data_IF_834969652155
#
_entry.id   IF_834969652155
#
_cell.length_a   1.000
_cell.length_b   1.000
_cell.length_c   1.000
_cell.angle_alpha   90.00
_cell.angle_beta   90.00
_cell.angle_gamma   90.00
#
_symmetry.space_group_name_H-M   'P 1'
#
loop_
_entity.id
_entity.type
_entity.pdbx_description
1 polymer ?
#
# COMPACT_ATOMS: atom_id res chain seq x y z
N UNK A 1 -12.79 19.21 -9.36
CA UNK A 1 -11.47 18.74 -9.01
C UNK A 1 -11.69 18.80 -7.20
N UNK A 2 -10.93 17.63 -6.69
CA UNK A 2 -11.42 17.74 -5.05
C UNK A 2 -9.84 18.44 -5.05
N UNK A 3 -10.14 19.44 -3.89
CA UNK A 3 -8.35 20.19 -4.00
C UNK A 3 -8.11 19.01 -3.09
N UNK A 4 -6.21 19.56 -3.49
CA UNK A 4 -5.80 18.62 -2.33
C UNK A 4 -5.73 18.77 -0.76
N UNK A 5 -5.96 19.83 -0.54
CA UNK A 5 -6.44 20.24 0.65
C UNK A 5 -7.96 19.09 1.46
N UNK A 6 -8.41 18.86 0.24
CA UNK A 6 -10.08 17.74 1.06
C UNK A 6 -9.28 16.18 0.98
N UNK A 7 -8.08 15.94 0.48
CA UNK A 7 -7.73 14.83 0.31
C UNK A 7 -6.53 14.92 1.75
N UNK A 8 -6.09 15.39 2.25
CA UNK A 8 -4.89 15.46 3.36
C UNK A 8 -6.13 15.36 4.39
N UNK A 9 -7.17 16.55 4.50
CA UNK A 9 -8.30 16.44 6.02
C UNK A 9 -8.86 15.42 5.82
N UNK A 10 -8.87 14.66 4.89
CA UNK A 10 -9.75 12.81 4.83
C UNK A 10 -8.95 12.19 5.34
N UNK A 11 -7.24 12.03 4.67
CA UNK A 11 -6.82 11.20 5.81
C UNK A 11 -6.51 11.34 6.99
N UNK A 12 -6.03 12.24 7.28
CA UNK A 12 -6.31 12.84 8.83
C UNK A 12 -7.65 12.30 9.54
N UNK A 13 -9.02 12.62 9.03
CA UNK A 13 -9.83 12.10 9.62
C UNK A 13 -10.09 10.44 10.03
N UNK A 14 -10.11 9.90 8.64
CA UNK A 14 -9.47 8.11 8.78
C UNK A 14 -8.43 7.96 9.92
N UNK A 15 -7.01 8.79 10.08
CA UNK A 15 -6.11 7.97 10.82
C UNK A 15 -7.07 8.09 11.97
N UNK A 16 -7.36 9.79 12.61
CA UNK A 16 -8.30 9.90 13.95
C UNK A 16 -8.84 8.66 14.13
N UNK A 17 -9.86 8.14 13.64
CA UNK A 17 -11.39 7.36 13.21
C UNK A 17 -10.33 5.89 13.94
N UNK A 18 -9.68 5.86 12.86
CA UNK A 18 -8.65 3.78 12.83
C UNK A 18 -7.90 3.77 13.66
N UNK A 19 -7.25 4.67 14.35
CA UNK A 19 -5.73 5.15 15.26
C UNK A 19 -4.96 3.72 14.99
N UNK A 20 -4.58 3.90 13.41
CA UNK A 20 -3.78 2.42 13.48
C UNK A 20 -2.47 2.22 13.99
N UNK A 21 -1.65 1.20 14.02
CA UNK A 21 -0.88 1.32 15.11
C UNK A 21 0.34 1.19 14.41
N UNK A 22 0.80 2.74 14.92
CA UNK A 22 1.89 3.80 14.04
C UNK A 22 3.43 2.86 14.40
N UNK A 23 3.35 2.39 15.28
CA UNK A 23 4.92 1.25 15.08
C UNK A 23 4.30 0.14 13.89
N UNK A 24 3.72 -0.69 14.49
CA UNK A 24 4.03 -1.48 13.22
C UNK A 24 3.36 -1.08 11.54
N UNK A 25 3.00 0.34 11.47
CA UNK A 25 3.15 1.30 10.20
C UNK A 25 4.51 1.73 9.97
N UNK A 26 5.22 2.00 10.43
CA UNK A 26 6.51 2.55 10.55
C UNK A 26 7.45 1.32 10.13
N UNK A 27 7.49 0.12 10.68
CA UNK A 27 7.64 -0.72 10.33
C UNK A 27 7.65 -1.53 9.06
N UNK A 28 6.39 -1.47 8.73
CA UNK A 28 6.32 -1.94 7.14
C UNK A 28 6.60 -0.99 6.68
N UNK A 29 6.59 0.05 6.33
CA UNK A 29 7.26 1.54 5.70
C UNK A 29 8.62 1.59 5.48
N UNK A 30 9.39 0.92 6.76
CA UNK A 30 11.10 0.87 6.77
C UNK A 30 11.21 -0.32 5.51
N UNK A 31 10.53 -1.23 5.94
CA UNK A 31 10.47 -2.27 5.19
C UNK A 31 10.30 -2.43 3.62
N UNK A 32 9.26 -1.80 3.29
CA UNK A 32 9.39 -1.27 1.92
C UNK A 32 9.76 -0.51 1.14
N UNK A 33 10.81 0.34 2.24
CA UNK A 33 11.88 1.21 1.73
C UNK A 33 13.34 0.67 1.41
N UNK A 34 13.70 -0.75 2.14
CA UNK A 34 15.02 -1.40 1.89
C UNK A 34 14.66 -2.40 1.15
N UNK A 35 13.47 -3.34 0.53
CA UNK A 35 12.94 -4.21 -0.37
C UNK A 35 13.10 -3.38 -2.00
N UNK A 36 12.82 -2.00 -1.78
CA UNK A 36 12.40 -0.57 -2.93
C UNK A 36 14.11 -0.50 -3.48
N UNK A 37 14.98 -0.47 -2.15
CA UNK A 37 16.67 -0.06 -2.16
C UNK A 37 16.83 -1.72 -3.02
N UNK A 38 17.05 -2.93 -2.50
CA UNK A 38 17.42 -3.72 -2.91
C UNK A 38 17.21 -4.60 -4.31
N UNK A 39 15.70 -3.93 -5.04
CA UNK A 39 15.20 -3.94 -6.06
C UNK A 39 15.72 -3.07 -6.89
N UNK A 40 16.20 -2.37 -6.35
CA UNK A 40 16.87 -0.98 -7.34
C UNK A 40 18.51 -1.19 -7.69
N UNK A 41 19.23 -2.29 -6.39
CA UNK A 41 20.15 -2.35 -6.51
C UNK A 41 20.85 -3.30 -7.82
N UNK A 42 19.40 -4.18 -7.99
CA UNK A 42 19.77 -5.16 -9.24
C UNK A 42 20.09 -4.84 -10.47
N UNK A 43 19.01 -3.63 -11.00
CA UNK A 43 19.29 -2.96 -12.47
C UNK A 43 20.93 -2.34 -12.73
N UNK A 44 21.42 -1.82 -11.58
CA UNK A 44 22.72 -0.87 -11.50
C UNK A 44 23.85 -1.84 -11.58
N UNK A 45 24.05 -3.09 -11.01
CA UNK A 45 24.65 -4.27 -11.23
C UNK A 45 24.83 -4.62 -12.60
N UNK A 46 23.56 -5.00 -13.13
CA UNK A 46 23.13 -5.28 -14.84
C UNK A 46 24.03 -3.75 -15.58
N UNK A 47 23.57 -3.42 -15.45
CA UNK A 47 24.46 -1.77 -16.01
C UNK A 47 25.41 -1.37 -15.81
N UNK A 48 26.18 -1.66 -15.13
CA UNK A 48 27.59 -1.87 -14.76
C UNK A 48 28.21 -3.23 -15.37
N UNK A 49 27.65 -4.31 -15.30
CA UNK A 49 27.84 -5.36 -16.07
C UNK A 49 28.15 -5.29 -17.81
N UNK A 50 27.06 -4.29 -18.52
CA UNK A 50 27.20 -4.25 -19.40
C UNK A 50 28.29 -3.33 -20.32
N UNK A 51 28.23 -2.14 -19.43
CA UNK A 51 29.91 -1.69 -19.62
C UNK A 51 31.03 -2.08 -19.64
N UNK A 52 31.15 -2.90 -19.24
CA UNK A 52 32.26 -4.04 -18.78
C UNK A 52 32.19 -4.96 -19.13
N UNK A 53 31.60 -5.57 -20.42
CA UNK A 53 31.40 -6.53 -21.06
C UNK A 53 31.32 -7.79 -20.43
N UNK A 54 31.18 -7.69 -18.94
CA UNK A 54 31.67 -9.00 -18.21
C UNK A 54 30.82 -8.95 -17.00
N UNK A 55 30.10 -10.41 -16.77
CA UNK A 55 29.55 -10.65 -15.16
C UNK A 55 30.35 -11.50 -14.33
N UNK A 56 31.10 -10.86 -13.57
CA UNK A 56 31.88 -11.85 -12.90
C UNK A 56 31.04 -12.67 -11.73
N UNK A 57 31.18 -13.82 -11.62
CA UNK A 57 30.87 -14.77 -10.54
C UNK A 57 30.03 -14.00 -9.42
N UNK A 58 30.94 -13.05 -8.57
CA UNK A 58 30.58 -12.71 -7.53
C UNK A 58 29.44 -11.80 -7.35
N UNK A 59 29.67 -11.29 -8.75
CA UNK A 59 28.08 -9.99 -8.95
C UNK A 59 27.01 -10.75 -9.07
N UNK A 60 26.96 -12.47 -9.77
CA UNK A 60 25.56 -13.16 -9.90
C UNK A 60 25.30 -13.29 -8.43
N UNK A 61 25.90 -13.97 -7.62
CA UNK A 61 25.79 -14.13 -5.99
C UNK A 61 25.44 -13.03 -4.96
N UNK A 62 25.73 -11.64 -5.51
CA UNK A 62 25.32 -10.56 -5.13
C UNK A 62 23.85 -10.26 -5.23
N UNK A 63 23.57 -10.15 -7.20
CA UNK A 63 22.46 -10.06 -7.31
C UNK A 63 21.24 -11.66 -6.82
N UNK A 64 21.60 -12.95 -6.53
CA UNK A 64 20.94 -13.89 -5.74
C UNK A 64 20.40 -13.47 -4.66
N UNK A 65 21.28 -13.00 -3.79
CA UNK A 65 21.19 -12.44 -2.16
C UNK A 65 20.38 -10.84 -2.35
N UNK A 66 20.49 -10.22 -3.40
CA UNK A 66 19.99 -9.19 -3.46
C UNK A 66 17.86 -9.43 -3.42
N UNK A 67 18.28 -9.87 -4.18
CA UNK A 67 16.93 -10.78 -5.28
C UNK A 67 16.32 -11.52 -4.06
N UNK A 68 15.99 -12.30 -3.14
CA UNK A 68 16.00 -13.22 -1.73
C UNK A 68 15.63 -11.77 -0.46
N UNK A 69 16.72 -11.07 -0.43
CA UNK A 69 16.23 -9.78 0.69
C UNK A 69 15.17 -8.92 0.09
N UNK A 70 15.06 -8.88 -1.29
CA UNK A 70 13.89 -7.94 -1.94
C UNK A 70 12.60 -8.53 -1.86
N UNK A 71 12.46 -10.09 -1.87
CA UNK A 71 11.41 -11.02 -1.44
C UNK A 71 10.67 -10.85 0.01
N UNK A 72 11.91 -11.09 0.95
CA UNK A 72 11.78 -11.43 2.43
C UNK A 72 11.28 -9.70 2.51
N UNK A 73 11.68 -8.90 2.40
CA UNK A 73 11.63 -7.59 2.76
C UNK A 73 10.26 -7.30 2.16
N UNK A 74 10.39 -7.28 0.60
CA UNK A 74 8.63 -6.40 0.37
C UNK A 74 7.83 -7.28 0.79
N UNK A 75 7.69 -8.59 1.18
CA UNK A 75 6.70 -9.83 1.62
C UNK A 75 6.34 -9.26 2.74
N UNK A 76 7.13 -8.85 3.63
CA UNK A 76 6.77 -8.82 5.19
C UNK A 76 6.27 -7.70 4.60
N UNK A 77 6.39 -6.34 4.43
CA UNK A 77 6.04 -4.92 4.36
C UNK A 77 4.37 -5.22 3.95
N UNK A 78 4.06 -6.26 2.87
CA UNK A 78 3.35 -6.29 2.21
C UNK A 78 1.89 -6.70 2.98
N UNK A 79 2.56 -8.04 4.03
CA UNK A 79 1.85 -8.76 5.16
C UNK A 79 1.51 -7.54 5.97
N UNK A 80 2.18 -6.60 6.00
CA UNK A 80 2.35 -5.40 7.52
C UNK A 80 1.08 -4.48 6.89
N UNK A 81 1.60 -4.45 6.09
CA UNK A 81 0.70 -3.04 5.54
C UNK A 81 -0.78 -3.41 4.89
N UNK A 82 -1.05 -4.73 4.31
CA UNK A 82 -1.98 -5.41 4.24
C UNK A 82 -2.95 -5.37 5.26
N UNK A 83 -2.46 -5.87 6.74
CA UNK A 83 -2.94 -6.45 8.08
C UNK A 83 -3.31 -4.73 8.57
N UNK A 84 -2.79 -3.82 8.52
CA UNK A 84 -2.96 -2.61 9.00
C UNK A 84 -4.16 -1.68 7.84
N UNK A 85 -3.97 -2.40 6.78
CA UNK A 85 -5.25 -1.63 5.98
C UNK A 85 -6.70 -2.16 5.99
N UNK A 86 -6.79 -3.43 6.32
CA UNK A 86 -7.38 -4.64 6.71
C UNK A 86 -8.26 -4.04 8.39
N UNK A 87 -7.11 -3.72 9.34
CA UNK A 87 -7.50 -2.71 10.56
C UNK A 87 -8.53 -1.86 10.16
N UNK A 88 -7.77 -0.87 9.51
CA UNK A 88 -8.56 0.63 9.53
C UNK A 88 -9.68 0.23 8.56
N UNK A 89 -10.06 -0.60 7.52
CA UNK A 89 -11.16 -0.99 7.26
C UNK A 89 -12.46 -1.70 8.22
N UNK A 90 -12.13 -2.73 9.12
CA UNK A 90 -12.76 -3.06 9.89
C UNK A 90 -13.36 -1.54 10.91
N UNK A 91 -12.36 -1.11 11.67
CA UNK A 91 -12.50 0.31 12.40
C UNK A 91 -13.46 1.09 11.09
N UNK A 92 -13.34 1.33 10.07
CA UNK A 92 -14.35 1.98 9.51
C UNK A 92 -15.81 1.52 9.56
N UNK A 93 -15.60 0.26 9.22
CA UNK A 93 -16.78 -0.06 8.65
C UNK A 93 -18.03 -0.37 10.07
N UNK A 94 -17.16 -0.13 11.21
CA UNK A 94 -17.85 -0.59 12.53
C UNK A 94 -18.10 1.14 12.77
N UNK A 95 -17.77 1.79 12.81
CA UNK A 95 -17.83 3.34 13.06
C UNK A 95 -19.42 4.04 12.54
N UNK A 96 -18.87 3.15 10.89
CA UNK A 96 -20.28 4.02 10.34
C UNK A 96 -21.64 3.20 10.53
N UNK A 97 -21.54 1.74 10.29
CA UNK A 97 -22.66 0.68 10.48
C UNK A 97 -22.96 1.58 12.08
N UNK A 98 -22.34 1.84 13.48
CA UNK A 98 -22.76 1.86 14.62
C UNK A 98 -23.37 3.53 14.45
N UNK A 99 -23.04 4.10 13.37
CA UNK A 99 -24.09 5.65 13.12
C UNK A 99 -25.06 5.36 12.19
N UNK A 100 -25.02 4.15 10.99
CA UNK A 100 -26.30 4.48 10.49
C UNK A 100 -27.18 3.31 11.27
N UNK A 101 -27.37 2.54 11.95
CA UNK A 101 -28.78 2.21 12.82
C UNK A 101 -29.02 3.09 14.09
N UNK A 102 -28.01 4.25 14.07
CA UNK A 102 -29.15 5.28 14.82
C UNK A 102 -29.44 6.55 14.74
N UNK A 103 -29.69 6.33 13.00
CA UNK A 103 -30.42 6.94 12.29
C UNK A 103 -31.98 7.15 12.44
N UNK A 104 -33.03 7.93 12.53
CA UNK A 104 -33.77 8.21 12.39
C UNK A 104 -34.76 7.24 11.14
N UNK A 105 -35.95 7.09 11.77
CA UNK A 105 -36.70 5.91 10.70
C UNK A 105 -37.27 6.39 9.34
N UNK A 106 -37.32 7.66 9.19
CA UNK A 106 -37.47 8.52 7.95
C UNK A 106 -36.08 8.17 7.06
N UNK A 107 -34.87 7.81 7.49
CA UNK A 107 -33.72 7.52 6.57
C UNK A 107 -33.85 6.11 6.51
N UNK A 108 -34.38 4.84 7.25
CA UNK A 108 -34.46 3.94 6.59
C UNK A 108 -35.31 3.46 6.15
N UNK A 109 -36.52 4.15 5.92
CA UNK A 109 -37.42 4.63 4.85
C UNK A 109 -36.91 4.62 3.03
N UNK A 110 -36.28 5.63 3.03
CA UNK A 110 -35.76 6.13 2.35
C UNK A 110 -34.39 5.23 1.36
N UNK A 111 -33.28 4.65 2.21
CA UNK A 111 -32.49 4.22 1.89
C UNK A 111 -32.51 2.30 2.52
N UNK A 112 -33.06 1.48 1.05
CA UNK A 112 -32.75 0.20 1.19
C UNK A 112 -31.49 -0.21 2.25
N UNK A 113 -31.62 -1.11 3.16
CA UNK A 113 -30.45 -1.93 3.76
C UNK A 113 -29.28 -2.56 2.86
N UNK A 114 -30.09 -3.09 1.70
CA UNK A 114 -29.21 -3.29 0.86
C UNK A 114 -27.78 -2.43 -0.13
N UNK A 115 -29.17 -1.23 -0.34
CA UNK A 115 -28.25 -0.42 -0.78
C UNK A 115 -26.79 0.39 0.26
N UNK A 116 -27.63 0.54 1.39
CA UNK A 116 -26.46 1.10 2.49
C UNK A 116 -25.06 -0.03 2.91
N UNK A 117 -25.90 -1.49 2.70
CA UNK A 117 -24.53 -2.62 2.73
C UNK A 117 -23.51 -2.45 1.94
N UNK A 118 -24.05 -2.51 0.66
CA UNK A 118 -23.41 -2.20 -1.02
C UNK A 118 -22.54 -1.27 -1.07
N UNK A 119 -23.04 0.60 -0.42
CA UNK A 119 -21.91 1.68 -0.41
C UNK A 119 -21.10 1.36 0.70
N UNK A 120 -21.16 0.82 2.02
CA UNK A 120 -20.63 0.94 2.57
C UNK A 120 -19.53 -0.44 2.18
N UNK A 121 -19.28 -1.15 1.64
CA UNK A 121 -18.54 -2.16 1.19
C UNK A 121 -17.89 -1.08 0.03
N UNK A 122 -18.81 -1.31 -0.96
CA UNK A 122 -17.77 -0.32 -2.32
C UNK A 122 -16.56 0.70 -2.01
N UNK A 123 -17.53 1.63 -0.98
CA UNK A 123 -16.90 2.98 -0.91
C UNK A 123 -15.41 2.66 0.28
N UNK A 124 -15.51 1.16 1.12
CA UNK A 124 -14.42 0.80 1.79
C UNK A 124 -13.30 -0.01 0.98
N UNK A 125 -13.72 -0.70 -0.46
CA UNK A 125 -13.06 -1.05 -0.96
C UNK A 125 -12.26 0.26 -2.33
N UNK A 126 -13.01 0.83 -2.18
CA UNK A 126 -12.04 2.41 -2.55
C UNK A 126 -11.11 2.52 -1.92
N UNK A 127 -11.25 2.81 -0.50
CA UNK A 127 -10.44 3.38 0.36
C UNK A 127 -8.68 2.56 0.54
N UNK A 128 -9.37 1.01 0.18
CA UNK A 128 -7.74 0.11 0.35
C UNK A 128 -7.14 -0.15 -0.99
N UNK A 129 -7.73 0.32 -2.22
CA UNK A 129 -7.04 0.71 -3.17
C UNK A 129 -5.68 1.36 -3.17
N UNK A 130 -6.22 2.65 -2.51
CA UNK A 130 -5.31 3.58 -2.27
C UNK A 130 -4.00 3.48 -1.32
N UNK A 131 -4.35 2.38 -0.32
CA UNK A 131 -3.14 1.79 0.74
C UNK A 131 -2.39 0.39 -0.09
N UNK A 132 -3.23 -0.21 -1.02
CA UNK A 132 -2.51 -1.26 -1.97
C UNK A 132 -1.79 -1.25 -3.15
N UNK A 133 -1.26 0.75 -3.32
CA UNK A 133 -0.88 1.07 -4.58
C UNK A 133 0.72 0.37 -4.09
N UNK A 134 1.01 -0.66 -4.22
CA UNK A 134 2.86 -1.14 -4.58
C UNK A 134 3.19 -0.98 -5.50
N UNK A 135 1.99 -1.69 -6.14
CA UNK A 135 2.48 -2.67 -7.66
C UNK A 135 3.32 -1.36 -9.06
N UNK A 136 2.79 0.12 -8.71
CA UNK A 136 3.19 1.04 -9.74
C UNK A 136 4.38 1.61 -9.99
N UNK A 137 4.82 1.65 -8.50
CA UNK A 137 6.49 2.46 -8.59
C UNK A 137 7.40 1.26 -9.23
N UNK A 138 7.65 0.28 -8.81
CA UNK A 138 8.41 -0.82 -9.63
C UNK A 138 8.91 -0.87 -10.70
N UNK A 139 7.70 -1.01 -11.59
CA UNK A 139 7.19 -0.94 -13.25
C UNK A 139 7.91 0.37 -13.64
N UNK A 140 8.00 1.34 -13.04
CA UNK A 140 8.22 2.90 -13.27
C UNK A 140 9.95 2.56 -13.91
N UNK A 141 10.31 2.84 -12.73
CA UNK A 141 11.92 2.51 -12.05
C UNK A 141 12.64 1.89 -13.07
N UNK A 142 12.07 0.50 -12.94
CA UNK A 142 12.59 -0.36 -14.31
C UNK A 142 12.80 -0.02 -15.33
N UNK A 143 11.92 0.90 -15.86
CA UNK A 143 11.38 1.45 -17.39
C UNK A 143 12.60 2.64 -17.63
N UNK A 144 12.54 3.05 -16.44
CA UNK A 144 14.08 4.03 -16.60
C UNK A 144 15.11 4.12 -16.57
N UNK A 145 15.54 2.73 -16.06
CA UNK A 145 17.11 2.31 -15.98
C UNK A 145 17.15 1.28 -17.11
N UNK A 146 16.01 0.88 -17.87
CA UNK A 146 16.13 0.59 -19.50
C UNK A 146 16.83 1.00 -20.61
N UNK A 147 15.99 2.41 -20.58
CA UNK A 147 15.79 3.22 -21.53
C UNK A 147 17.05 4.31 -21.50
N UNK A 148 17.66 4.28 -20.30
CA UNK A 148 18.81 5.07 -20.42
C UNK A 148 19.89 4.46 -20.28
#
# INVERSE_FOLDING_TARGET
SLKGDDIIKGLYDLWKITKPNTLLLSIGLIFSLIGTSFSLYIPLIIRNALNKSSLSTDKIVIIIICFGLTLIFSGVSTYILGYIGQKIIQNIRSVTWNKVIKLPYSFHLKNSASNLTSRLVNDTMNITRVFSVEFIFSYSITNIFIYN
#
